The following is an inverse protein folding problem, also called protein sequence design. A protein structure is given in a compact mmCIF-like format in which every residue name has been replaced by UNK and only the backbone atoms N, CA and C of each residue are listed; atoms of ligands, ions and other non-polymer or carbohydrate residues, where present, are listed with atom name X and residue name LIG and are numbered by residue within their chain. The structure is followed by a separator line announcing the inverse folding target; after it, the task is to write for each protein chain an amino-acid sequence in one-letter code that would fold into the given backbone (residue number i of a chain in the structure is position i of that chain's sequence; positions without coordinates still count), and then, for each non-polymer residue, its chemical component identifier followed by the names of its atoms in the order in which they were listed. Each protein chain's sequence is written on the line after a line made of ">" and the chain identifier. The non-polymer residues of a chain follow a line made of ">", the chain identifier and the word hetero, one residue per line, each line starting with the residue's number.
data_IF_371795679668
#
_entry.id   IF_371795679668
#
_cell.length_a   1.000
_cell.length_b   1.000
_cell.length_c   1.000
_cell.angle_alpha   90.00
_cell.angle_beta   90.00
_cell.angle_gamma   90.00
#
_symmetry.space_group_name_H-M   'P 1'
#
loop_
_entity.id
_entity.type
_entity.pdbx_description
1 polymer ?
#
# COMPACT_ATOMS: atom_id res chain seq x y z
N UNK A 1 -5.65 -10.19 15.72
CA UNK A 1 -4.69 -8.92 16.35
C UNK A 1 -4.65 -8.20 15.16
N UNK A 2 -4.74 -6.63 15.08
CA UNK A 2 -4.07 -6.17 13.88
C UNK A 2 -2.23 -5.85 14.19
N UNK A 3 -1.94 -5.87 12.75
CA UNK A 3 -0.64 -5.64 12.44
C UNK A 3 -0.05 -3.89 12.32
N UNK A 4 0.92 -3.92 13.02
CA UNK A 4 1.28 -2.91 13.24
C UNK A 4 1.35 -1.39 11.91
N UNK A 5 0.90 -1.74 10.90
CA UNK A 5 0.91 -1.32 9.75
C UNK A 5 -0.95 -1.00 9.21
N UNK A 6 -1.84 -0.88 10.42
CA UNK A 6 -2.86 -0.96 10.40
C UNK A 6 -3.52 0.25 9.89
N UNK A 7 -4.50 0.49 8.82
CA UNK A 7 -5.06 2.71 8.83
C UNK A 7 -3.66 3.05 8.79
N UNK A 8 -2.31 2.77 8.19
CA UNK A 8 -1.18 4.24 8.34
C UNK A 8 -1.72 4.20 6.83
N UNK A 9 -1.26 5.24 6.39
CA UNK A 9 -1.65 5.53 5.12
C UNK A 9 0.01 6.32 4.45
N UNK A 10 -0.38 6.19 2.92
CA UNK A 10 0.81 6.61 1.96
C UNK A 10 0.41 7.65 0.84
N UNK A 11 0.36 9.04 0.60
CA UNK A 11 -0.16 9.59 -0.34
C UNK A 11 1.14 9.30 -1.90
N UNK A 12 0.65 9.09 -2.79
CA UNK A 12 1.32 8.69 -3.76
C UNK A 12 0.94 9.08 -5.16
N UNK A 13 1.87 10.16 -5.78
CA UNK A 13 1.42 10.73 -6.88
C UNK A 13 1.82 10.25 -8.18
N UNK A 14 0.85 10.18 -9.10
CA UNK A 14 1.60 9.46 -10.48
C UNK A 14 1.72 10.16 -11.40
N UNK A 15 1.97 11.31 -11.34
CA UNK A 15 2.35 12.57 -12.27
C UNK A 15 0.95 12.94 -13.23
N UNK A 16 -0.03 12.23 -12.51
CA UNK A 16 -1.80 13.30 -12.91
C UNK A 16 -2.29 13.53 -11.93
N UNK A 17 -2.39 12.09 -10.82
CA UNK A 17 -3.46 12.65 -9.47
C UNK A 17 -2.75 12.09 -8.39
N UNK A 18 -3.21 12.26 -7.54
CA UNK A 18 -2.97 11.98 -5.95
C UNK A 18 -3.67 10.61 -5.29
N UNK A 19 -3.11 9.13 -5.41
CA UNK A 19 -3.73 7.84 -4.88
C UNK A 19 -3.43 7.84 -3.25
N UNK A 20 -4.02 8.02 -2.35
CA UNK A 20 -3.88 7.57 -1.09
C UNK A 20 -4.20 5.76 -0.64
N UNK A 21 -3.44 5.59 -0.35
CA UNK A 21 -3.26 3.88 0.36
C UNK A 21 -3.47 3.93 1.62
N UNK A 22 -4.37 2.91 2.28
CA UNK A 22 -4.86 2.97 3.60
C UNK A 22 -4.86 1.75 4.06
N UNK A 23 -3.69 0.72 4.33
CA UNK A 23 -3.42 -0.68 4.76
C UNK A 23 -4.25 -1.03 5.63
N UNK A 24 -5.31 -1.80 5.15
CA UNK A 24 -6.16 -3.03 5.53
C UNK A 24 -5.34 -3.95 6.41
N UNK A 25 -4.95 -5.29 5.77
CA UNK A 25 -4.34 -6.26 6.21
C UNK A 25 -2.69 -6.06 5.46
N UNK A 26 -1.65 -7.21 6.30
CA UNK A 26 -0.66 -7.22 5.62
C UNK A 26 -0.50 -9.02 5.93
N UNK A 27 -0.50 -9.94 5.27
CA UNK A 27 -0.21 -11.02 5.11
C UNK A 27 0.69 -11.60 5.09
N UNK A 28 1.59 -12.05 5.67
CA UNK A 28 2.93 -12.29 5.85
C UNK A 28 3.04 -14.11 4.89
N UNK A 29 2.03 -14.65 5.67
CA UNK A 29 2.02 -16.41 5.18
C UNK A 29 1.73 -16.66 3.99
N UNK A 30 0.86 -15.44 3.26
CA UNK A 30 0.46 -15.52 1.86
C UNK A 30 1.14 -14.72 1.12
N UNK A 31 2.33 -13.98 1.73
CA UNK A 31 2.77 -12.38 1.03
C UNK A 31 1.65 -11.98 -0.29
N UNK A 32 0.67 -10.89 0.71
CA UNK A 32 0.11 -10.80 -0.13
C UNK A 32 -0.36 -9.07 1.09
N UNK A 33 -0.82 -8.37 0.63
CA UNK A 33 -1.09 -6.64 0.83
C UNK A 33 -2.81 -6.07 1.01
N UNK A 34 -3.78 -6.39 1.25
CA UNK A 34 -5.18 -5.39 1.26
C UNK A 34 -4.88 -4.29 1.73
N UNK A 35 -5.52 -3.27 0.05
CA UNK A 35 -5.22 -2.03 0.88
C UNK A 35 -6.92 -1.17 0.52
N UNK A 36 -6.84 -0.18 0.97
CA UNK A 36 -7.63 1.05 -0.14
C UNK A 36 -7.23 1.43 -0.48
N UNK A 37 -7.64 1.60 -1.50
CA UNK A 37 -7.03 2.40 -2.76
C UNK A 37 -7.96 4.05 -3.23
N UNK A 38 -7.55 4.84 -2.94
CA UNK A 38 -8.62 5.98 -2.96
C UNK A 38 -7.77 7.23 -3.63
N UNK A 39 -8.83 7.34 -5.17
CA UNK A 39 -8.28 8.04 -6.02
C UNK A 39 -9.48 9.63 -6.29
N UNK A 40 -9.37 10.29 -7.31
CA UNK A 40 -9.78 11.43 -7.18
C UNK A 40 -11.75 10.63 -7.70
N UNK A 41 -12.74 10.62 -6.47
CA UNK A 41 -14.11 10.06 -6.91
C UNK A 41 -13.90 9.10 -6.64
N UNK A 42 -12.78 7.92 -6.43
CA UNK A 42 -12.92 6.66 -6.26
C UNK A 42 -12.53 5.95 -5.36
N UNK A 43 -13.03 5.41 -4.14
CA UNK A 43 -12.55 4.45 -3.67
C UNK A 43 -12.58 2.98 -4.08
N UNK A 44 -11.43 1.83 -3.88
CA UNK A 44 -11.54 0.66 -4.17
C UNK A 44 -11.25 -0.05 -2.89
N UNK A 45 -10.79 -1.61 -2.92
CA UNK A 45 -9.94 -2.39 -2.09
C UNK A 45 -9.25 -3.40 -3.16
N UNK A 46 -7.82 -3.18 -3.07
CA UNK A 46 -7.27 -4.08 -3.66
C UNK A 46 -6.14 -4.92 -2.94
N UNK A 47 -5.76 -5.92 -3.42
CA UNK A 47 -5.21 -6.85 -3.07
C UNK A 47 -3.32 -7.14 -4.21
N UNK A 48 -2.60 -6.65 -3.58
CA UNK A 48 -1.48 -7.16 -4.38
C UNK A 48 -0.62 -7.92 -3.73
N UNK A 49 0.64 -8.49 -4.32
CA UNK A 49 1.87 -9.36 -3.76
C UNK A 49 2.46 -8.60 -2.84
N UNK A 50 2.75 -9.00 -1.78
CA UNK A 50 3.78 -8.28 -0.72
C UNK A 50 5.33 -8.76 -0.60
N UNK A 51 5.92 -7.62 -1.58
CA UNK A 51 7.40 -7.90 -1.94
C UNK A 51 8.14 -7.37 -0.37
N UNK A 52 9.76 -8.24 -0.51
CA UNK A 52 10.82 -7.78 0.65
C UNK A 52 11.83 -7.67 -0.13
N UNK A 53 12.38 -6.42 0.46
CA UNK A 53 14.02 -6.35 0.01
C UNK A 53 14.48 -5.81 1.16
N UNK A 54 16.11 -5.80 1.38
CA UNK A 54 16.83 -4.98 2.19
C UNK A 54 16.02 -3.74 3.39
N UNK A 55 15.39 -2.94 2.37
CA UNK A 55 14.38 -1.84 3.48
C UNK A 55 13.10 -1.93 3.84
N UNK A 56 13.05 -3.65 3.67
CA UNK A 56 11.12 -4.12 4.57
C UNK A 56 10.56 -4.43 3.05
N UNK A 57 9.52 -4.64 3.77
CA UNK A 57 7.90 -4.64 3.06
C UNK A 57 8.17 -3.58 1.71
N UNK A 58 7.07 -4.12 0.60
CA UNK A 58 6.97 -3.30 0.24
C UNK A 58 5.90 -4.07 -1.20
N UNK A 59 4.88 -3.27 -1.99
CA UNK A 59 4.65 -3.56 -3.07
C UNK A 59 4.44 -2.70 -4.71
N UNK A 60 4.04 -3.31 -5.28
CA UNK A 60 4.42 -2.47 -6.52
C UNK A 60 3.30 -1.99 -7.47
N UNK A 61 2.79 -0.52 -7.26
CA UNK A 61 1.77 -0.47 -7.90
C UNK A 61 1.79 0.35 -9.47
N UNK A 62 0.64 0.32 -10.23
CA UNK A 62 0.80 0.59 -11.73
C UNK A 62 1.43 0.09 -12.81
N UNK A 63 1.11 0.49 -13.63
CA UNK A 63 1.89 -0.10 -15.27
C UNK A 63 3.65 0.15 -14.68
N UNK A 64 3.99 0.91 -14.23
CA UNK A 64 5.53 0.80 -14.39
C UNK A 64 6.08 -0.11 -12.73
N UNK A 65 4.97 -0.63 -12.32
CA UNK A 65 5.79 -1.20 -11.04
C UNK A 65 6.34 -0.32 -9.94
N UNK A 66 5.36 0.78 -9.68
CA UNK A 66 6.35 1.49 -8.80
C UNK A 66 6.91 1.21 -7.50
N UNK A 67 7.70 1.02 -6.59
CA UNK A 67 8.04 0.52 -5.62
C UNK A 67 7.07 1.71 -4.12
N UNK A 68 6.00 0.84 -3.46
CA UNK A 68 5.36 1.47 -2.43
C UNK A 68 6.00 0.83 -1.01
N UNK A 69 6.85 1.42 -0.48
CA UNK A 69 7.81 1.07 0.49
C UNK A 69 6.30 1.05 1.93
N UNK A 70 6.31 0.17 2.85
CA UNK A 70 5.25 -0.15 3.94
C UNK A 70 5.80 1.16 4.96
N UNK A 71 7.17 1.06 4.68
CA UNK A 71 8.04 1.96 6.15
C UNK A 71 7.65 3.33 5.93
N UNK A 72 7.21 3.67 4.32
CA UNK A 72 6.89 5.50 4.49
C UNK A 72 5.26 5.80 4.84
N UNK A 73 4.95 4.57 5.06
CA UNK A 73 3.35 4.75 5.38
C UNK A 73 3.53 5.43 7.22
N UNK A 74 2.74 6.29 7.09
CA UNK A 74 2.52 7.05 8.73
C UNK A 74 0.84 6.53 8.89
N UNK A 75 1.21 6.61 9.80
CA UNK A 75 0.10 7.05 11.91
C UNK A 75 -1.18 7.81 11.13
N UNK A 76 -2.44 7.54 11.23
CA UNK A 76 -3.61 8.36 11.35
C UNK A 76 -3.63 9.15 12.60
#
# INVERSE_FOLDING_TARGET
>A
MKNKFYMKEFLYFNGEDFVTFNILDVDELKNEICVVVTTTGKISVATYPLLRDDNGLYFEYGPSGDKIDLNKFEGV
#
